data_IF_537576430943
#
_entry.id   IF_537576430943
#
_cell.length_a   1.000
_cell.length_b   1.000
_cell.length_c   1.000
_cell.angle_alpha   90.00
_cell.angle_beta   90.00
_cell.angle_gamma   90.00
#
_symmetry.space_group_name_H-M   'P 1'
#
loop_
_entity.id
_entity.type
_entity.pdbx_description
1 polymer ?
#
# COMPACT_ATOMS: atom_id res chain seq x y z
N UNK A 1 11.77 5.54 -29.07
CA UNK A 1 11.25 6.20 -27.77
C UNK A 1 11.95 5.26 -26.33
N UNK A 2 12.67 4.27 -26.86
CA UNK A 2 13.49 3.29 -25.59
C UNK A 2 14.71 3.86 -25.76
N UNK A 3 15.13 3.89 -26.49
CA UNK A 3 16.68 4.58 -26.17
C UNK A 3 16.49 6.41 -25.89
N UNK A 4 15.67 7.47 -26.36
CA UNK A 4 15.02 8.15 -25.09
C UNK A 4 14.83 7.97 -24.11
N UNK A 5 14.12 7.12 -23.58
CA UNK A 5 14.11 6.71 -21.93
C UNK A 5 15.45 6.14 -21.53
N UNK A 6 16.50 5.70 -22.20
CA UNK A 6 17.91 5.36 -21.75
C UNK A 6 18.56 7.10 -21.62
N UNK A 7 18.66 7.62 -22.06
CA UNK A 7 19.09 9.11 -22.70
C UNK A 7 18.83 10.10 -21.26
N UNK A 8 17.22 9.53 -20.77
CA UNK A 8 16.49 10.60 -19.68
C UNK A 8 17.01 9.44 -18.27
N UNK A 9 17.60 8.97 -18.22
CA UNK A 9 17.79 7.91 -17.10
C UNK A 9 18.24 8.20 -16.13
N UNK A 10 19.64 9.91 -16.25
CA UNK A 10 20.30 10.53 -14.91
C UNK A 10 18.87 11.68 -15.06
N UNK A 11 18.14 11.95 -15.44
CA UNK A 11 17.31 12.83 -15.20
C UNK A 11 15.51 12.47 -14.61
N UNK A 12 15.83 11.00 -14.85
CA UNK A 12 14.98 10.52 -14.02
C UNK A 12 15.02 10.42 -12.56
N UNK A 13 16.68 9.86 -12.28
CA UNK A 13 17.30 10.03 -11.31
C UNK A 13 17.16 11.13 -10.47
N UNK A 14 17.70 11.83 -10.81
CA UNK A 14 17.63 13.88 -10.42
C UNK A 14 15.90 13.45 -10.27
N UNK A 15 15.07 13.76 -10.93
CA UNK A 15 13.65 13.95 -10.33
C UNK A 15 13.04 12.93 -9.36
N UNK A 16 13.57 11.91 -9.00
CA UNK A 16 13.51 10.79 -7.93
C UNK A 16 14.22 11.92 -6.68
N UNK A 17 15.49 12.38 -6.99
CA UNK A 17 16.31 12.91 -5.40
C UNK A 17 15.57 14.22 -5.30
N UNK A 18 15.08 15.01 -6.45
CA UNK A 18 14.31 16.22 -5.96
C UNK A 18 12.95 16.30 -5.34
N UNK A 19 12.24 14.90 -5.61
CA UNK A 19 11.13 14.71 -5.16
C UNK A 19 11.17 13.94 -3.69
N UNK A 20 12.21 13.27 -3.07
CA UNK A 20 12.73 12.26 -1.63
C UNK A 20 13.18 13.45 -0.69
N UNK A 21 13.64 14.75 -1.48
CA UNK A 21 13.94 16.32 -0.62
C UNK A 21 12.75 16.99 -0.01
N UNK A 22 11.95 16.66 -0.40
CA UNK A 22 10.65 17.25 -0.11
C UNK A 22 9.98 16.49 1.45
N UNK A 23 9.92 16.58 2.01
CA UNK A 23 8.87 16.08 2.79
C UNK A 23 7.55 15.89 2.77
N UNK A 24 7.20 14.64 2.21
CA UNK A 24 5.62 14.89 1.91
C UNK A 24 5.11 13.70 2.66
N UNK A 25 5.30 13.58 4.20
CA UNK A 25 4.76 12.78 5.19
C UNK A 25 3.17 12.68 5.43
N UNK A 26 2.38 11.38 5.28
CA UNK A 26 0.95 11.91 5.04
C UNK A 26 0.60 12.24 6.26
N UNK A 27 -0.19 13.82 6.99
CA UNK A 27 -0.33 14.46 7.57
C UNK A 27 -1.35 13.67 8.67
N UNK A 28 -1.86 12.52 8.29
CA UNK A 28 -2.81 11.90 9.05
C UNK A 28 -2.31 11.06 9.74
N UNK A 29 -1.14 10.63 9.70
CA UNK A 29 -0.31 9.34 9.91
C UNK A 29 -0.34 9.54 11.84
N UNK A 30 0.06 8.54 12.34
CA UNK A 30 -0.39 8.83 13.83
C UNK A 30 0.60 9.28 14.09
N UNK A 31 1.11 10.10 15.39
CA UNK A 31 2.45 10.61 15.49
C UNK A 31 3.02 11.73 15.00
N UNK A 32 2.48 12.23 13.36
CA UNK A 32 3.06 13.03 13.10
C UNK A 32 1.95 14.60 13.11
N UNK A 33 2.74 15.30 13.51
CA UNK A 33 2.11 16.72 13.83
C UNK A 33 2.04 17.31 12.51
N UNK A 34 0.11 17.22 11.92
CA UNK A 34 -0.12 18.31 10.91
C UNK A 34 0.45 18.96 10.37
N UNK A 35 1.01 20.02 11.33
CA UNK A 35 1.20 21.62 10.66
C UNK A 35 3.00 21.62 10.08
N UNK A 36 3.16 20.43 10.71
CA UNK A 36 4.94 20.32 10.08
C UNK A 36 5.03 19.95 8.75
N UNK A 37 4.04 19.18 8.62
CA UNK A 37 4.26 18.34 6.77
C UNK A 37 3.18 19.10 6.02
N UNK A 38 1.83 19.53 6.40
CA UNK A 38 0.93 19.90 5.67
C UNK A 38 1.64 20.70 5.02
N UNK A 39 0.72 20.12 3.55
CA UNK A 39 1.25 21.15 1.66
C UNK A 39 3.06 20.40 1.14
N UNK A 40 3.45 19.16 1.86
CA UNK A 40 4.22 18.81 1.39
C UNK A 40 3.59 18.05 -0.15
N UNK A 41 2.99 17.23 0.28
CA UNK A 41 2.63 16.44 -1.38
C UNK A 41 1.86 17.37 -1.99
N UNK A 42 1.77 18.67 -1.55
CA UNK A 42 0.60 19.81 -2.96
C UNK A 42 2.47 20.36 -3.64
N UNK A 43 3.71 20.29 -2.66
CA UNK A 43 4.72 20.95 -3.04
C UNK A 43 5.62 19.82 -3.56
N UNK A 44 5.87 18.43 -3.59
CA UNK A 44 5.87 16.96 -4.64
C UNK A 44 5.07 17.27 -5.74
N UNK A 45 3.80 18.04 -6.21
CA UNK A 45 3.02 17.95 -7.07
C UNK A 45 3.39 19.36 -7.89
N UNK A 46 3.78 20.45 -7.52
CA UNK A 46 4.46 21.86 -7.89
C UNK A 46 5.32 21.28 -9.14
N UNK A 47 6.63 20.48 -8.52
CA UNK A 47 7.67 19.91 -8.92
C UNK A 47 6.66 19.34 -10.07
N UNK A 48 6.12 18.51 -10.00
CA UNK A 48 5.81 17.64 -11.40
C UNK A 48 4.94 17.97 -12.03
N UNK A 49 4.75 19.38 -11.94
CA UNK A 49 3.60 20.41 -13.10
C UNK A 49 4.15 20.72 -13.43
N UNK A 50 5.60 21.32 -13.27
CA UNK A 50 6.68 22.00 -14.10
C UNK A 50 7.25 20.59 -14.68
N UNK A 51 7.63 19.47 -14.78
CA UNK A 51 8.07 18.35 -15.43
C UNK A 51 6.59 17.98 -16.51
N UNK A 52 5.77 18.02 -16.17
CA UNK A 52 4.47 17.72 -16.96
C UNK A 52 4.08 18.74 -18.25
N UNK A 53 4.36 19.80 -17.65
CA UNK A 53 4.17 21.38 -18.76
C UNK A 53 5.52 20.84 -19.39
N UNK A 54 6.67 21.25 -19.05
CA UNK A 54 7.44 20.73 -20.11
C UNK A 54 7.59 19.23 -21.41
N UNK A 55 7.02 18.41 -20.53
CA UNK A 55 6.83 17.14 -21.38
C UNK A 55 5.13 17.62 -22.63
N UNK A 56 4.91 18.37 -22.44
CA UNK A 56 3.62 18.97 -23.38
C UNK A 56 2.19 18.19 -22.77
N UNK A 57 2.35 17.91 -21.05
CA UNK A 57 0.88 17.72 -20.75
C UNK A 57 0.12 18.82 -20.64
N UNK A 58 -1.39 18.94 -20.83
CA UNK A 58 -2.10 19.73 -20.32
C UNK A 58 -2.13 19.66 -18.48
N UNK A 59 -2.11 20.11 -17.35
CA UNK A 59 -2.19 20.08 -16.26
C UNK A 59 -2.93 20.58 -15.71
N UNK A 60 -4.10 20.19 -14.45
CA UNK A 60 -5.27 20.20 -13.38
C UNK A 60 -4.91 20.21 -12.06
N UNK A 61 -5.35 20.53 -11.28
CA UNK A 61 -5.39 20.29 -10.19
C UNK A 61 -6.77 20.05 -9.12
N UNK A 62 -6.54 18.68 -8.74
CA UNK A 62 -8.12 18.16 -7.74
C UNK A 62 -8.10 18.44 -6.60
N UNK A 63 -8.53 19.35 -5.89
CA UNK A 63 -8.74 19.76 -5.04
C UNK A 63 -10.07 19.50 -3.94
N UNK A 64 -10.02 18.52 -2.84
CA UNK A 64 -10.95 17.76 -1.89
C UNK A 64 -10.50 18.42 -0.31
N UNK A 65 -8.93 18.37 -0.21
CA UNK A 65 -8.96 19.13 0.90
C UNK A 65 -7.71 20.57 0.72
N UNK A 66 -8.67 21.52 0.72
CA UNK A 66 -7.85 23.19 0.56
C UNK A 66 -6.18 23.47 0.70
N UNK A 67 -5.48 22.14 1.26
CA UNK A 67 -4.42 22.61 1.70
C UNK A 67 -2.98 21.27 1.10
N UNK A 68 -4.03 20.28 0.37
CA UNK A 68 -3.71 19.15 -0.43
C UNK A 68 -4.03 19.27 -1.63
N UNK A 69 -3.33 18.86 -2.27
CA UNK A 69 -3.76 18.78 -4.18
C UNK A 69 -3.33 18.06 -5.00
N UNK A 70 -4.18 16.97 -5.59
CA UNK A 70 -3.89 16.10 -6.27
C UNK A 70 -3.28 16.80 -7.79
N UNK A 71 -2.41 16.14 -8.27
CA UNK A 71 -2.17 16.49 -9.87
C UNK A 71 -2.73 15.43 -10.82
N UNK A 72 -3.16 16.13 -12.06
CA UNK A 72 -3.49 15.52 -13.16
C UNK A 72 -2.62 15.74 -14.54
N UNK A 73 -1.77 15.08 -15.24
CA UNK A 73 -1.38 15.54 -16.61
C UNK A 73 -1.88 14.53 -17.47
N UNK A 74 -2.49 15.95 -18.80
CA UNK A 74 -3.22 14.74 -19.96
C UNK A 74 -2.40 14.58 -21.06
N UNK A 75 -1.82 14.01 -21.28
CA UNK A 75 -1.57 14.54 -23.03
C UNK A 75 -2.57 13.73 -24.10
N UNK A 76 -3.43 14.49 -24.85
CA UNK A 76 -4.34 14.57 -25.86
C UNK A 76 -3.83 13.48 -27.14
N UNK A 77 -4.58 12.48 -27.14
CA UNK A 77 -4.63 11.47 -28.12
C UNK A 77 -5.35 12.46 -29.35
N UNK A 78 -4.72 12.01 -30.91
CA UNK A 78 -5.58 12.46 -31.94
C UNK A 78 -7.10 11.93 -32.13
N UNK A 79 -7.55 10.83 -31.09
CA UNK A 79 -8.78 10.49 -31.59
C UNK A 79 -8.78 9.13 -32.18
N UNK A 80 -9.87 8.30 -30.90
CA UNK A 80 -10.22 6.92 -32.04
C UNK A 80 -8.94 5.44 -31.27
N UNK A 81 -8.04 6.05 -30.36
CA UNK A 81 -7.88 5.18 -29.40
C UNK A 81 -7.99 5.26 -27.98
N UNK A 82 -7.68 4.06 -27.19
CA UNK A 82 -8.30 4.01 -25.72
C UNK A 82 -7.55 4.61 -24.91
N UNK A 83 -8.00 5.52 -23.82
CA UNK A 83 -7.29 6.30 -22.49
C UNK A 83 -6.58 5.31 -21.60
N UNK A 84 -5.14 5.86 -20.97
CA UNK A 84 -4.64 5.18 -20.37
C UNK A 84 -4.53 5.81 -19.27
N UNK A 85 -4.78 5.47 -17.90
CA UNK A 85 -3.91 6.38 -16.65
C UNK A 85 -2.74 5.52 -16.09
N UNK A 86 -1.55 6.39 -16.02
CA UNK A 86 -0.64 5.86 -15.05
C UNK A 86 -0.40 6.81 -13.63
N UNK A 87 -0.77 5.88 -12.71
CA UNK A 87 -1.22 6.62 -10.91
C UNK A 87 -0.13 6.45 -10.62
N UNK A 88 0.07 7.23 -9.80
CA UNK A 88 1.27 7.28 -8.60
C UNK A 88 0.86 8.13 -7.39
N UNK A 89 0.92 7.90 -6.30
CA UNK A 89 0.87 8.85 -4.79
C UNK A 89 2.31 9.30 -4.17
N UNK A 90 2.35 10.44 -3.85
CA UNK A 90 3.20 11.42 -4.01
C UNK A 90 3.47 11.39 -2.25
N UNK A 91 2.56 11.24 -1.82
CA UNK A 91 3.00 10.85 0.25
C UNK A 91 3.35 9.85 0.75
N UNK A 92 4.04 9.81 1.63
CA UNK A 92 5.03 8.70 2.37
C UNK A 92 4.96 8.52 3.47
N UNK A 93 5.03 7.48 4.31
CA UNK A 93 5.09 6.98 5.40
C UNK A 93 5.66 7.94 6.47
N UNK A 94 6.26 7.82 7.63
CA UNK A 94 7.22 8.46 8.97
C UNK A 94 8.45 7.27 8.74
N UNK A 95 9.52 8.30 8.53
CA UNK A 95 10.76 7.24 8.47
C UNK A 95 11.18 6.81 9.55
N UNK A 96 11.28 4.93 9.67
CA UNK A 96 12.00 4.48 10.95
C UNK A 96 13.18 4.87 10.57
N UNK A 97 13.39 5.52 12.27
CA UNK A 97 15.19 5.55 13.07
C UNK A 97 15.61 6.47 12.07
N UNK A 98 15.06 8.02 11.44
CA UNK A 98 15.90 8.18 11.00
C UNK A 98 17.65 8.56 10.88
N UNK A 99 18.06 8.77 12.14
CA UNK A 99 19.54 8.34 12.29
C UNK A 99 20.40 7.08 12.02
N UNK A 100 19.47 5.90 11.58
CA UNK A 100 19.89 4.52 11.22
C UNK A 100 20.50 4.57 10.00
N UNK A 101 19.84 5.55 8.63
CA UNK A 101 19.96 5.29 7.82
C UNK A 101 21.32 5.60 7.20
N UNK A 102 21.64 4.78 6.00
CA UNK A 102 22.92 4.85 5.63
C UNK A 102 23.51 5.81 5.18
N UNK A 103 22.61 7.23 4.31
CA UNK A 103 22.34 8.57 4.47
C UNK A 103 22.70 9.16 5.25
N UNK A 104 22.80 8.92 6.59
CA UNK A 104 22.66 9.55 7.92
C UNK A 104 21.22 10.61 7.86
N UNK A 105 20.55 10.45 6.73
CA UNK A 105 18.89 11.26 6.57
C UNK A 105 18.18 10.55 5.43
N UNK A 106 16.93 10.45 6.19
CA UNK A 106 15.90 9.56 5.13
C UNK A 106 15.45 10.71 3.84
N UNK A 107 15.83 12.16 4.00
CA UNK A 107 15.03 13.14 2.97
C UNK A 107 17.01 13.57 2.40
N UNK A 108 18.13 13.09 2.40
CA UNK A 108 18.96 12.96 1.63
C UNK A 108 19.41 11.65 0.93
N UNK A 109 18.67 12.20 -0.40
CA UNK A 109 19.07 11.10 -1.54
C UNK A 109 20.26 11.30 -1.99
N UNK A 110 20.60 9.64 -2.23
CA UNK A 110 21.90 9.08 -2.28
C UNK A 110 21.89 7.98 -2.93
N UNK A 111 22.57 7.73 -4.84
CA UNK A 111 22.83 6.94 -5.17
C UNK A 111 24.24 6.27 -4.75
N UNK A 112 24.12 4.82 -3.85
CA UNK A 112 24.78 4.11 -3.51
C UNK A 112 24.55 2.84 -4.20
N UNK A 113 26.10 2.39 -5.17
CA UNK A 113 25.94 0.73 -5.88
C UNK A 113 24.98 0.13 -6.37
N UNK A 114 24.19 1.32 -7.23
CA UNK A 114 23.19 1.26 -8.24
C UNK A 114 22.07 1.72 -7.31
N UNK A 115 21.74 1.80 -6.21
CA UNK A 115 20.67 2.21 -5.32
C UNK A 115 20.80 3.26 -5.05
N UNK A 116 19.36 4.06 -5.24
CA UNK A 116 18.82 5.32 -4.97
C UNK A 116 18.27 4.91 -3.68
N UNK A 117 19.10 5.25 -2.35
CA UNK A 117 18.31 5.50 -0.99
C UNK A 117 17.41 6.89 -0.80
N UNK A 118 16.69 6.63 0.11
CA UNK A 118 15.82 7.77 0.30
C UNK A 118 13.97 7.33 0.72
N UNK A 119 13.22 7.92 1.88
CA UNK A 119 12.17 8.04 1.97
C UNK A 119 11.28 8.15 1.00
N UNK A 120 10.63 7.14 0.43
CA UNK A 120 9.27 7.26 -0.67
C UNK A 120 10.25 7.05 -2.32
N UNK A 121 11.71 6.55 -2.35
CA UNK A 121 12.10 6.50 -3.39
C UNK A 121 12.12 5.08 -4.02
N UNK A 122 11.26 3.92 -3.30
CA UNK A 122 10.24 2.85 -3.51
C UNK A 122 9.08 3.03 -3.43
N UNK A 123 8.67 3.92 -2.59
CA UNK A 123 7.07 3.57 -2.36
C UNK A 123 6.54 5.33 -1.95
N UNK A 124 6.56 5.92 -3.16
CA UNK A 124 6.54 5.35 -4.57
C UNK A 124 6.92 7.00 -5.69
N UNK A 125 7.90 7.81 -5.17
CA UNK A 125 8.40 9.07 -5.78
C UNK A 125 9.56 8.23 -7.07
N UNK A 126 9.95 7.26 -6.69
CA UNK A 126 10.81 6.77 -7.97
C UNK A 126 9.69 6.63 -9.26
N UNK A 127 8.39 6.35 -8.50
CA UNK A 127 7.66 5.96 -10.05
C UNK A 127 7.14 7.29 -10.65
N UNK A 128 7.05 8.29 -10.18
CA UNK A 128 6.20 9.15 -10.49
C UNK A 128 7.78 9.86 -11.36
N UNK A 129 8.61 9.85 -11.13
CA UNK A 129 9.84 10.32 -12.15
C UNK A 129 9.76 8.88 -13.43
N UNK A 130 9.27 7.86 -13.23
CA UNK A 130 9.48 6.99 -13.93
C UNK A 130 8.17 6.90 -15.08
N UNK A 131 6.82 8.08 -14.52
CA UNK A 131 5.81 8.29 -15.68
C UNK A 131 6.20 9.28 -16.08
N UNK A 132 6.63 10.52 -15.58
CA UNK A 132 7.06 11.73 -16.04
C UNK A 132 8.34 11.23 -17.06
N UNK A 133 9.34 10.20 -16.96
CA UNK A 133 10.05 9.51 -18.20
C UNK A 133 9.54 9.11 -19.28
N UNK A 134 8.43 8.62 -19.36
CA UNK A 134 7.25 7.68 -20.22
C UNK A 134 6.90 8.96 -21.44
N UNK A 135 6.39 10.07 -20.41
CA UNK A 135 5.71 11.58 -21.12
C UNK A 135 6.35 12.12 -21.98
N UNK A 136 7.73 12.52 -21.29
CA UNK A 136 9.00 12.92 -22.05
C UNK A 136 9.57 12.33 -23.24
N UNK A 137 9.85 11.23 -23.06
CA UNK A 137 10.18 10.62 -24.60
C UNK A 137 8.76 10.51 -25.32
N UNK A 138 7.74 10.39 -25.22
CA UNK A 138 6.68 10.21 -26.23
C UNK A 138 7.10 12.03 -27.08
N UNK A 139 7.09 12.92 -25.80
CA UNK A 139 7.14 14.25 -26.54
C UNK A 139 8.35 14.52 -27.60
N UNK A 140 9.39 14.33 -27.17
CA UNK A 140 10.95 13.92 -27.30
C UNK A 140 10.86 13.39 -28.88
N UNK A 141 10.47 12.10 -29.01
CA UNK A 141 10.08 11.69 -30.02
C UNK A 141 9.14 12.02 -31.04
N UNK A 142 8.35 12.94 -30.58
CA UNK A 142 6.82 13.31 -31.19
C UNK A 142 6.24 12.14 -31.81
N UNK A 143 5.77 11.31 -30.82
CA UNK A 143 4.82 10.35 -30.83
C UNK A 143 3.26 10.91 -30.81
N UNK A 144 2.42 10.56 -31.86
CA UNK A 144 1.40 10.96 -31.80
C UNK A 144 0.30 10.07 -31.14
N UNK A 145 0.09 9.90 -29.64
CA UNK A 145 -0.98 8.64 -29.61
C UNK A 145 -2.67 9.16 -30.28
N UNK A 146 -3.36 7.61 -30.22
CA UNK A 146 -4.58 7.96 -30.30
C UNK A 146 -5.23 7.96 -29.44
N UNK A 147 -5.23 7.36 -28.48
CA UNK A 147 -5.95 7.65 -26.80
C UNK A 147 -5.16 8.49 -26.17
N UNK A 148 -6.13 9.13 -25.48
CA UNK A 148 -4.95 9.75 -24.22
C UNK A 148 -4.53 9.07 -23.07
N UNK A 149 -3.27 9.68 -23.02
CA UNK A 149 -2.30 9.47 -21.63
C UNK A 149 -2.67 10.40 -20.50
N UNK A 150 -3.03 10.08 -19.87
CA UNK A 150 -3.17 10.58 -17.94
C UNK A 150 -2.02 10.06 -17.24
N UNK A 151 -1.46 11.21 -16.46
CA UNK A 151 -0.98 11.09 -15.36
C UNK A 151 -1.27 11.05 -14.31
N UNK A 152 -1.54 10.73 -12.99
CA UNK A 152 -2.44 10.82 -12.05
C UNK A 152 -1.50 10.85 -10.99
N UNK A 153 -0.86 11.83 -10.51
CA UNK A 153 -0.08 12.14 -9.39
C UNK A 153 -1.02 12.53 -8.19
N UNK A 154 -0.83 11.66 -7.09
CA UNK A 154 -1.87 11.95 -6.13
C UNK A 154 -1.54 11.61 -4.88
N UNK A 155 -2.65 11.80 -3.78
CA UNK A 155 -2.11 12.76 -2.11
C UNK A 155 -2.78 11.05 -1.60
N UNK A 156 -2.99 10.96 -0.23
CA UNK A 156 -2.98 10.28 0.66
C UNK A 156 -3.55 9.10 1.18
N UNK A 157 -2.39 7.96 -0.11
CA UNK A 157 -2.80 7.29 -0.44
C UNK A 157 -2.47 5.95 0.97
N UNK A 158 -0.91 6.32 1.71
CA UNK A 158 -0.68 5.86 2.52
C UNK A 158 -1.22 5.61 4.00
N UNK A 159 -2.25 6.11 4.13
CA UNK A 159 -3.61 6.70 5.18
C UNK A 159 -4.77 6.09 4.31
N UNK A 160 -5.16 5.88 3.29
CA UNK A 160 -6.23 4.79 3.13
C UNK A 160 -6.92 6.27 2.33
N UNK A 161 -6.67 7.49 2.41
CA UNK A 161 -7.52 8.49 2.15
C UNK A 161 -8.11 8.87 0.74
N UNK A 162 -7.91 7.74 0.04
CA UNK A 162 -8.82 7.73 -1.69
C UNK A 162 -9.70 8.51 -1.75
N UNK A 163 -10.94 9.26 -1.04
CA UNK A 163 -11.68 10.43 -1.36
C UNK A 163 -10.70 11.58 -1.49
N UNK A 164 -9.82 11.58 -0.57
CA UNK A 164 -9.16 12.99 -1.45
C UNK A 164 -8.18 13.35 -2.33
N UNK A 165 -7.61 11.64 -2.53
CA UNK A 165 -6.86 11.31 -3.45
C UNK A 165 -7.25 10.55 -4.87
N UNK A 166 -6.91 9.36 -5.00
CA UNK A 166 -7.56 8.70 -6.55
C UNK A 166 -8.84 8.75 -6.88
N UNK A 167 -10.07 8.56 -6.01
CA UNK A 167 -11.15 8.58 -5.99
C UNK A 167 -11.64 9.89 -6.32
N UNK A 168 -11.24 11.24 -6.19
CA UNK A 168 -10.89 12.16 -5.82
C UNK A 168 -10.80 12.83 -7.89
N UNK A 169 -9.82 12.39 -8.59
CA UNK A 169 -9.31 12.32 -9.45
C UNK A 169 -10.16 12.11 -10.27
N UNK A 170 -10.66 10.36 -10.22
CA UNK A 170 -11.32 9.81 -10.92
C UNK A 170 -12.94 10.76 -11.20
N UNK A 171 -13.81 10.92 -10.01
CA UNK A 171 -14.57 11.56 -9.78
C UNK A 171 -14.74 13.06 -10.13
N UNK A 172 -13.56 13.62 -10.53
CA UNK A 172 -13.41 15.03 -11.35
C UNK A 172 -13.41 15.03 -13.02
N UNK A 173 -13.46 13.89 -13.35
CA UNK A 173 -13.85 13.52 -14.54
C UNK A 173 -12.32 12.96 -15.33
N UNK A 174 -11.82 12.65 -14.52
CA UNK A 174 -10.62 11.92 -15.13
C UNK A 174 -10.03 10.86 -15.48
N UNK A 175 -11.37 9.71 -16.10
CA UNK A 175 -11.86 8.35 -16.15
C UNK A 175 -11.10 7.99 -17.42
N UNK A 176 -10.06 6.76 -17.62
CA UNK A 176 -9.78 6.47 -18.38
C UNK A 176 -10.37 4.96 -18.83
N UNK A 177 -10.15 4.23 -19.57
CA UNK A 177 -10.47 3.19 -20.07
C UNK A 177 -9.92 1.99 -19.41
N UNK A 178 -8.06 1.97 -18.97
CA UNK A 178 -7.76 1.46 -18.02
C UNK A 178 -6.55 2.25 -17.47
N UNK A 179 -5.98 1.79 -16.19
CA UNK A 179 -5.31 1.99 -15.57
C UNK A 179 -4.10 1.41 -14.52
N UNK A 180 -2.65 1.84 -15.10
CA UNK A 180 -1.71 1.18 -14.35
C UNK A 180 -1.24 1.64 -13.32
N UNK A 181 -1.36 1.40 -11.93
CA UNK A 181 -0.85 1.90 -10.34
C UNK A 181 0.51 1.47 -10.79
N UNK A 182 1.38 2.56 -10.45
CA UNK A 182 2.90 2.25 -10.50
C UNK A 182 3.83 2.15 -9.58
N UNK A 183 3.08 1.19 -8.37
CA UNK A 183 3.50 0.69 -6.89
C UNK A 183 4.50 -0.39 -7.30
N UNK A 184 5.62 -0.47 -5.93
CA UNK A 184 6.85 -1.28 -6.26
C UNK A 184 6.28 -2.95 -6.44
N UNK A 185 6.40 -3.40 -7.70
CA UNK A 185 5.76 -4.44 -8.07
C UNK A 185 6.90 -5.90 -8.02
N UNK A 186 8.30 -5.08 -7.91
CA UNK A 186 9.45 -6.45 -7.33
C UNK A 186 9.21 -7.15 -6.73
N UNK A 187 8.21 -8.00 -6.43
CA UNK A 187 7.74 -9.37 -5.70
C UNK A 187 6.70 -10.46 -6.41
N UNK A 188 6.75 -11.48 -6.95
CA UNK A 188 8.39 -12.01 -6.49
C UNK A 188 9.11 -12.17 -7.35
N UNK A 189 9.02 -11.42 -8.47
CA UNK A 189 10.39 -10.87 -9.57
C UNK A 189 10.71 -9.48 -9.61
N UNK A 190 11.84 -9.13 -9.72
CA UNK A 190 11.78 -7.51 -10.08
C UNK A 190 10.63 -7.51 -11.43
N UNK A 191 10.35 -6.10 -11.04
CA UNK A 191 8.75 -5.77 -12.42
C UNK A 191 7.87 -6.48 -12.29
N UNK A 192 7.20 -6.97 -11.58
CA UNK A 192 6.60 -8.13 -11.94
C UNK A 192 4.84 -7.40 -12.29
N UNK A 193 3.88 -8.05 -13.31
CA UNK A 193 2.71 -7.45 -13.61
C UNK A 193 1.89 -8.10 -12.42
N UNK A 194 1.34 -7.42 -11.40
CA UNK A 194 0.52 -7.83 -10.45
C UNK A 194 -0.97 -7.37 -10.80
N UNK A 195 -2.10 -8.28 -10.77
CA UNK A 195 -3.29 -8.45 -11.62
C UNK A 195 -4.34 -8.25 -10.25
N UNK A 196 -3.82 -8.75 -9.14
CA UNK A 196 -4.04 -9.29 -7.49
C UNK A 196 -3.71 -8.67 -6.53
N UNK A 197 -4.54 -7.73 -5.76
CA UNK A 197 -4.18 -7.86 -4.00
C UNK A 197 -5.08 -8.26 -3.17
N UNK A 198 -4.65 -8.24 -2.16
CA UNK A 198 -5.06 -8.86 -1.02
C UNK A 198 -6.07 -7.58 -0.61
N UNK A 199 -6.91 -8.19 0.17
CA UNK A 199 -8.26 -6.93 0.80
C UNK A 199 -7.73 -7.06 2.32
N UNK A 200 -7.72 -5.91 2.90
CA UNK A 200 -7.16 -5.75 4.49
C UNK A 200 -8.40 -5.52 5.72
N UNK A 201 -8.13 -6.02 6.66
CA UNK A 201 -9.10 -5.13 7.77
C UNK A 201 -7.95 -5.15 9.02
N UNK A 202 -8.05 -3.69 9.47
CA UNK A 202 -7.53 -3.55 10.45
C UNK A 202 -8.45 -3.47 11.50
N UNK A 203 -8.21 -4.44 13.25
CA UNK A 203 -9.00 -4.18 13.95
C UNK A 203 -8.13 -4.42 15.32
N UNK A 204 -8.80 -4.25 16.68
CA UNK A 204 -8.82 -4.40 17.47
C UNK A 204 -9.53 -5.44 18.68
N UNK A 205 -8.90 -6.36 19.41
CA UNK A 205 -9.24 -7.53 20.00
C UNK A 205 -9.22 -6.70 21.57
N UNK A 206 -9.70 -5.92 22.94
CA UNK A 206 -10.32 -5.52 23.71
C UNK A 206 -10.79 -6.47 24.76
N UNK A 207 -10.10 -6.59 26.09
CA UNK A 207 -10.91 -6.88 27.26
C UNK A 207 -10.64 -6.31 28.36
N UNK A 208 -11.40 -6.41 29.23
CA UNK A 208 -11.48 -5.85 30.63
C UNK A 208 -11.20 -6.93 31.70
N UNK A 209 -10.50 -6.70 32.55
CA UNK A 209 -9.61 -7.43 33.73
C UNK A 209 -10.27 -6.75 34.74
N UNK A 210 -9.70 -7.17 36.06
CA UNK A 210 -10.06 -6.09 37.57
C UNK A 210 -8.50 -5.95 38.11
N UNK A 211 -8.49 -4.47 38.65
CA UNK A 211 -7.27 -4.29 39.28
C UNK A 211 -7.09 -4.84 40.84
N UNK A 212 -5.69 -5.06 41.11
CA UNK A 212 -5.69 -5.35 42.49
C UNK A 212 -4.05 -5.11 42.95
N UNK A 213 -3.61 -4.77 43.94
CA UNK A 213 -2.19 -5.08 44.28
C UNK A 213 -1.67 -6.46 44.14
N UNK A 214 -0.77 -6.47 43.39
CA UNK A 214 0.32 -7.63 42.77
C UNK A 214 0.56 -8.65 43.68
N UNK A 215 0.30 -8.09 44.95
CA UNK A 215 0.46 -9.28 46.22
C UNK A 215 -0.91 -9.78 46.82
N UNK A 216 -1.78 -9.69 46.19
CA UNK A 216 -3.57 -10.55 46.12
C UNK A 216 -3.28 -11.57 45.12
N UNK A 217 -2.30 -11.40 44.14
CA UNK A 217 -1.92 -12.59 42.89
C UNK A 217 -2.94 -13.98 43.48
N UNK A 218 -2.07 -14.51 44.44
CA UNK A 218 -2.19 -15.67 45.18
C UNK A 218 -4.07 -16.17 45.52
N UNK A 219 -4.61 -14.79 46.25
CA UNK A 219 -6.31 -15.09 46.38
C UNK A 219 -6.73 -14.90 44.71
N UNK A 220 -6.48 -14.55 44.09
CA UNK A 220 -7.17 -14.14 42.73
C UNK A 220 -6.89 -15.83 41.62
N UNK A 221 -6.02 -16.24 42.27
CA UNK A 221 -5.59 -17.41 41.38
C UNK A 221 -5.29 -19.18 41.72
N UNK A 222 -5.36 -18.66 43.30
CA UNK A 222 -5.61 -20.32 43.71
C UNK A 222 -7.04 -21.43 43.63
N UNK A 223 -6.29 -22.19 43.90
CA UNK A 223 -8.31 -23.31 43.75
C UNK A 223 -8.69 -22.84 44.70
N UNK A 224 -10.22 -22.41 44.97
CA UNK A 224 -10.51 -22.20 46.46
C UNK A 224 -10.86 -21.34 46.76
N UNK A 225 -9.76 -20.38 46.18
CA UNK A 225 -10.09 -18.65 46.58
C UNK A 225 -11.15 -17.87 46.39
N UNK A 226 -11.06 -16.57 46.90
CA UNK A 226 -12.04 -15.42 46.29
C UNK A 226 -12.15 -15.42 44.40
N UNK A 227 -11.05 -15.58 43.94
CA UNK A 227 -10.84 -15.73 42.53
C UNK A 227 -11.00 -14.15 42.19
N UNK A 228 -11.91 -14.16 40.85
CA UNK A 228 -11.84 -12.92 40.56
C UNK A 228 -12.76 -11.86 41.27
N UNK A 229 -13.42 -12.14 42.00
CA UNK A 229 -14.16 -11.32 43.55
C UNK A 229 -13.00 -9.73 43.71
N UNK A 230 -11.32 -10.54 44.21
CA UNK A 230 -10.25 -10.07 44.53
C UNK A 230 -9.58 -9.14 42.88
N UNK A 231 -9.25 -9.90 42.19
CA UNK A 231 -8.93 -8.98 41.04
C UNK A 231 -8.88 -10.24 39.92
N UNK A 232 -8.66 -10.17 38.21
CA UNK A 232 -8.11 -10.95 37.21
C UNK A 232 -7.23 -9.98 36.16
N UNK A 233 -6.30 -10.71 35.75
CA UNK A 233 -5.57 -10.33 35.52
C UNK A 233 -5.55 -10.48 33.69
N UNK A 234 -5.53 -9.13 32.88
CA UNK A 234 -5.77 -9.16 31.52
C UNK A 234 -4.68 -9.43 30.82
N UNK A 235 -3.28 -9.48 31.47
CA UNK A 235 -2.62 -9.91 30.61
C UNK A 235 -2.51 -11.49 30.14
N UNK A 236 -2.96 -12.29 31.38
CA UNK A 236 -3.53 -14.00 31.29
C UNK A 236 -4.79 -13.83 30.51
N UNK A 237 -5.39 -13.03 30.65
CA UNK A 237 -6.27 -13.45 29.35
C UNK A 237 -6.88 -13.00 28.37
N UNK A 238 -5.90 -11.97 27.58
CA UNK A 238 -5.22 -11.89 26.47
C UNK A 238 -4.66 -13.00 25.73
N UNK A 239 -3.65 -13.54 26.27
CA UNK A 239 -2.99 -14.28 25.88
C UNK A 239 -3.49 -15.75 25.08
N UNK A 240 -4.99 -16.54 25.33
CA UNK A 240 -5.60 -17.20 25.01
C UNK A 240 -6.33 -16.89 23.73
N UNK A 241 -7.07 -15.61 23.67
CA UNK A 241 -7.70 -14.66 22.50
C UNK A 241 -6.27 -14.64 21.29
N UNK A 242 -5.17 -14.20 21.56
CA UNK A 242 -4.06 -14.33 20.79
C UNK A 242 -3.79 -15.60 19.65
N UNK A 243 -3.86 -16.57 21.01
CA UNK A 243 -3.02 -17.84 20.42
C UNK A 243 -4.89 -18.31 19.76
N UNK A 244 -6.14 -18.19 19.90
CA UNK A 244 -7.28 -18.82 18.87
C UNK A 244 -7.33 -17.84 17.82
N UNK A 245 -6.60 -16.45 17.18
CA UNK A 245 -6.75 -16.18 16.26
C UNK A 245 -5.48 -16.80 15.25
N UNK A 246 -4.45 -16.55 16.19
CA UNK A 246 -3.26 -18.19 15.12
C UNK A 246 -3.38 -19.25 15.12
N UNK A 247 -4.33 -19.88 15.49
CA UNK A 247 -5.14 -21.01 14.82
C UNK A 247 -6.11 -20.67 13.46
N UNK A 248 -7.07 -19.93 14.28
CA UNK A 248 -7.50 -19.25 12.69
C UNK A 248 -6.61 -18.92 11.30
N UNK A 249 -6.02 -18.38 11.45
CA UNK A 249 -4.66 -17.95 10.84
C UNK A 249 -4.20 -19.24 10.14
N UNK A 250 -3.42 -19.99 11.19
CA UNK A 250 -3.37 -21.86 10.26
C UNK A 250 -4.74 -22.42 9.20
N UNK A 251 -5.61 -22.52 9.81
CA UNK A 251 -7.23 -22.62 9.32
C UNK A 251 -6.86 -22.30 7.58
N UNK A 252 -6.95 -20.58 7.56
CA UNK A 252 -7.33 -19.88 6.49
C UNK A 252 -5.79 -20.42 5.10
N UNK A 253 -4.50 -20.49 6.24
CA UNK A 253 -3.53 -21.11 5.22
C UNK A 253 -3.72 -22.34 4.55
N UNK A 254 -5.06 -23.17 4.92
CA UNK A 254 -5.43 -24.27 3.88
C UNK A 254 -6.83 -23.79 3.48
N UNK A 255 -7.29 -23.39 4.02
CA UNK A 255 -8.74 -23.08 3.41
C UNK A 255 -8.85 -22.34 1.82
N UNK A 256 -8.27 -20.79 2.52
CA UNK A 256 -8.13 -19.31 1.89
C UNK A 256 -6.80 -19.99 0.98
N UNK A 257 -7.51 -20.13 -0.58
CA UNK A 257 -6.47 -20.47 -1.84
C UNK A 257 -7.30 -19.76 -2.82
N UNK A 258 -5.78 -18.78 -3.60
CA UNK A 258 -6.16 -17.74 -4.99
C UNK A 258 -5.43 -18.02 -5.18
N UNK A 259 -5.24 -18.10 -6.94
CA UNK A 259 -4.41 -18.47 -8.04
C UNK A 259 -3.11 -18.02 -7.72
N UNK A 260 -3.65 -16.27 -7.83
CA UNK A 260 -2.66 -15.31 -7.74
C UNK A 260 -1.74 -15.64 -6.58
N UNK A 261 -2.40 -15.59 -5.44
CA UNK A 261 -1.19 -15.93 -3.97
C UNK A 261 -0.29 -17.27 -3.91
N UNK A 262 0.77 -17.14 -3.46
CA UNK A 262 1.45 -18.78 -3.05
C UNK A 262 0.77 -19.11 -1.88
N UNK A 263 0.41 -20.49 -1.98
CA UNK A 263 0.36 -21.16 -0.87
C UNK A 263 0.13 -20.87 0.87
N UNK A 264 -0.75 -19.88 1.70
CA UNK A 264 -0.46 -19.94 2.78
C UNK A 264 -0.52 -18.23 3.21
N UNK A 265 -0.66 -17.63 2.06
CA UNK A 265 -0.38 -15.81 2.19
C UNK A 265 -0.99 -15.25 3.10
N UNK A 266 -2.66 -15.88 3.19
CA UNK A 266 -3.19 -14.82 3.97
C UNK A 266 -3.28 -14.90 5.17
N UNK A 267 -2.89 -13.99 6.21
CA UNK A 267 -2.51 -14.00 7.50
C UNK A 267 -3.42 -13.03 8.16
N UNK A 268 -3.56 -13.63 9.73
CA UNK A 268 -3.89 -12.59 11.30
C UNK A 268 -2.99 -12.16 11.83
N UNK A 269 -2.18 -10.80 11.20
CA UNK A 269 -1.00 -10.46 12.33
C UNK A 269 -1.23 -9.61 13.33
N UNK A 270 -0.95 -9.83 14.97
CA UNK A 270 -1.20 -8.95 15.82
C UNK A 270 0.36 -8.48 15.85
N UNK A 271 -0.27 -7.42 15.82
CA UNK A 271 1.13 -5.51 15.67
C UNK A 271 1.32 -5.03 16.61
N UNK A 272 0.63 -5.16 17.82
CA UNK A 272 0.58 -4.60 18.98
C UNK A 272 -0.03 -4.87 20.16
N UNK A 273 0.45 -5.44 21.07
CA UNK A 273 -0.33 -6.40 22.73
C UNK A 273 0.00 -4.90 23.31
N UNK A 274 -1.02 -4.66 23.70
CA UNK A 274 -0.73 -3.68 25.22
C UNK A 274 -1.16 -4.33 26.56
N UNK A 275 -0.97 -4.39 27.48
CA UNK A 275 -1.86 -4.36 28.78
C UNK A 275 -1.40 -4.09 29.81
N UNK A 276 -2.11 -3.14 31.07
CA UNK A 276 -1.55 -2.51 32.33
C UNK A 276 -2.99 -2.64 33.20
N UNK A 277 -2.35 -1.59 34.16
CA UNK A 277 -3.51 -1.04 35.35
C UNK A 277 -3.60 0.11 35.47
N UNK A 278 -3.17 1.32 34.10
CA UNK A 278 -2.99 2.53 34.11
C UNK A 278 -2.08 3.12 34.85
N UNK A 279 -0.88 2.80 35.43
CA UNK A 279 0.47 3.03 36.37
C UNK A 279 1.69 2.68 35.54
N UNK A 280 2.62 3.29 35.47
CA UNK A 280 3.75 3.16 34.95
C UNK A 280 4.55 1.60 35.99
N UNK A 281 4.33 1.48 37.05
CA UNK A 281 4.67 0.43 37.89
C UNK A 281 3.38 -0.91 38.24
N UNK A 282 4.59 -2.14 38.08
CA UNK A 282 3.65 -3.48 38.14
C UNK A 282 3.50 -3.56 39.48
N UNK A 283 2.97 -2.84 40.34
CA UNK A 283 2.33 -2.65 41.63
C UNK A 283 1.05 -3.78 41.80
N UNK A 284 0.27 -3.49 40.26
CA UNK A 284 -0.82 -4.02 40.21
C UNK A 284 -1.56 -4.80 39.17
N UNK A 285 -2.20 -5.51 39.10
CA UNK A 285 -2.40 -6.80 38.16
C UNK A 285 -3.42 -5.32 36.84
N UNK A 286 -2.89 -5.83 35.56
CA UNK A 286 -3.22 -5.53 34.55
C UNK A 286 -5.04 -5.61 34.55
N UNK A 287 -6.05 -4.20 34.55
CA UNK A 287 -7.46 -4.55 34.07
C UNK A 287 -7.90 -4.10 32.93
N UNK A 288 -6.92 -3.91 31.66
CA UNK A 288 -7.41 -4.09 30.82
C UNK A 288 -5.81 -4.45 29.65
N UNK A 289 -6.35 -4.76 28.46
CA UNK A 289 -5.62 -5.59 27.55
C UNK A 289 -5.98 -5.15 25.76
N UNK A 290 -5.34 -5.04 25.20
CA UNK A 290 -5.87 -4.85 23.96
C UNK A 290 -4.61 -5.15 23.00
N UNK A 291 -5.08 -6.22 21.65
CA UNK A 291 -4.38 -6.91 20.37
C UNK A 291 -4.37 -5.84 19.39
N UNK A 292 -3.66 -5.35 18.74
CA UNK A 292 -4.18 -4.51 17.50
C UNK A 292 -3.62 -5.59 16.17
N UNK A 293 -4.65 -5.78 15.47
CA UNK A 293 -4.30 -7.03 14.22
C UNK A 293 -4.44 -6.14 12.92
N UNK A 294 -3.72 -6.66 12.17
CA UNK A 294 -3.71 -6.39 10.60
C UNK A 294 -3.98 -8.16 10.06
N UNK A 295 -5.25 -8.32 9.55
CA UNK A 295 -5.86 -9.41 8.84
C UNK A 295 -5.86 -9.17 7.44
N UNK A 296 -4.56 -10.09 6.47
CA UNK A 296 -4.75 -9.94 5.34
C UNK A 296 -5.43 -11.29 4.75
N UNK A 297 -6.95 -11.46 3.71
CA UNK A 297 -7.80 -12.20 2.85
C UNK A 297 -7.87 -12.34 1.41
N UNK A 298 -8.46 -13.18 0.76
CA UNK A 298 -8.57 -13.57 -0.19
C UNK A 298 -9.28 -12.39 -0.66
N UNK A 299 -8.98 -11.56 -2.08
CA UNK A 299 -9.76 -10.51 -3.06
C UNK A 299 -11.46 -11.32 -2.95
N UNK A 300 -12.14 -10.60 -3.15
CA UNK A 300 -13.42 -10.98 -3.79
C UNK A 300 -14.66 -12.29 -2.77
N UNK A 301 -13.86 -12.61 -1.34
CA UNK A 301 -14.40 -12.68 0.28
C UNK A 301 -15.10 -11.50 0.57
N UNK A 302 -16.35 -11.10 0.61
CA UNK A 302 -17.54 -10.30 1.51
C UNK A 302 -16.05 -10.46 2.76
N UNK A 303 -16.07 -9.04 3.01
CA UNK A 303 -15.16 -8.25 4.54
C UNK A 303 -16.33 -9.30 5.47
N UNK A 304 -17.56 -8.85 5.45
CA UNK A 304 -18.53 -9.28 6.54
C UNK A 304 -18.24 -11.10 7.07
N UNK A 305 -18.01 -11.72 5.73
CA UNK A 305 -17.54 -13.13 6.48
C UNK A 305 -16.53 -12.96 6.87
N UNK A 306 -16.11 -12.42 6.89
CA UNK A 306 -13.99 -12.68 7.17
C UNK A 306 -14.24 -11.81 8.83
N UNK A 307 -15.23 -10.43 8.81
CA UNK A 307 -14.83 -9.88 10.46
C UNK A 307 -15.92 -11.02 11.14
N UNK A 308 -16.99 -12.06 10.68
CA UNK A 308 -17.67 -13.15 11.25
C UNK A 308 -17.10 -14.04 11.57
N UNK A 309 -16.28 -14.67 10.93
CA UNK A 309 -15.08 -15.70 11.82
C UNK A 309 -13.89 -15.37 12.75
N UNK A 310 -13.97 -14.06 12.49
CA UNK A 310 -12.94 -13.43 13.37
C UNK A 310 -14.10 -13.23 15.04
N UNK A 311 -14.65 -12.61 14.77
CA UNK A 311 -16.07 -12.25 16.13
C UNK A 311 -15.76 -13.91 16.71
N UNK A 312 -16.76 -14.69 15.61
CA UNK A 312 -16.75 -15.98 16.16
C UNK A 312 -15.87 -16.83 17.33
N UNK A 313 -14.54 -16.80 16.50
CA UNK A 313 -13.36 -17.53 16.93
C UNK A 313 -12.66 -16.87 18.21
N UNK A 314 -13.28 -15.43 18.58
CA UNK A 314 -12.71 -14.55 19.91
C UNK A 314 -14.32 -15.44 20.59
N UNK A 315 -15.50 -15.08 20.19
CA UNK A 315 -16.21 -15.71 21.41
C UNK A 315 -15.95 -16.94 21.61
N UNK A 316 -15.89 -17.93 20.76
CA UNK A 316 -15.50 -19.52 21.11
C UNK A 316 -14.36 -19.38 22.45
N UNK A 317 -13.40 -18.90 22.09
CA UNK A 317 -12.11 -18.94 23.17
C UNK A 317 -12.84 -18.01 24.25
N UNK A 318 -13.44 -17.01 24.26
CA UNK A 318 -14.27 -16.46 25.46
C UNK A 318 -14.74 -17.33 26.51
N UNK A 319 -15.92 -18.44 25.54
CA UNK A 319 -16.10 -19.23 26.12
C UNK A 319 -15.48 -20.29 27.27
N UNK A 320 -14.10 -20.66 27.39
CA UNK A 320 -13.50 -21.39 28.20
C UNK A 320 -13.39 -20.91 29.60
N UNK A 321 -13.62 -19.39 29.47
CA UNK A 321 -12.76 -18.31 30.65
C UNK A 321 -14.09 -18.15 31.47
N UNK A 322 -14.55 -18.60 32.34
CA UNK A 322 -15.83 -17.75 33.45
C UNK A 322 -15.58 -15.86 33.32
N UNK A 323 -14.79 -15.62 33.32
CA UNK A 323 -14.48 -13.97 33.44
C UNK A 323 -14.69 -13.76 31.87
N UNK A 324 -14.47 -14.04 31.30
CA UNK A 324 -14.70 -13.40 29.67
C UNK A 324 -15.94 -13.36 28.82
N UNK A 325 -16.58 -15.09 29.47
CA UNK A 325 -18.00 -15.47 29.42
C UNK A 325 -18.98 -14.19 29.67
N UNK A 326 -18.15 -13.45 31.04
CA UNK A 326 -19.56 -12.59 31.99
C UNK A 326 -18.84 -11.10 31.51
N UNK A 327 -17.71 -11.16 30.58
CA UNK A 327 -17.31 -9.62 30.76
C UNK A 327 -16.33 -10.41 28.98
N UNK A 328 -17.49 -10.08 27.85
CA UNK A 328 -16.86 -10.53 26.46
C UNK A 328 -15.93 -9.51 25.84
N UNK A 329 -15.42 -10.17 25.50
CA UNK A 329 -13.84 -9.36 24.34
C UNK A 329 -14.80 -8.56 23.52
N UNK A 330 -14.23 -7.27 23.34
CA UNK A 330 -14.62 -6.73 22.61
C UNK A 330 -13.95 -6.63 21.11
N UNK A 331 -14.95 -6.81 19.65
CA UNK A 331 -13.90 -6.66 18.84
C UNK A 331 -14.19 -5.61 17.61
N UNK A 332 -13.27 -4.54 17.24
CA UNK A 332 -13.88 -3.72 16.94
C UNK A 332 -13.06 -3.86 15.58
N UNK A 333 -13.51 -3.17 14.42
CA UNK A 333 -12.96 -3.13 13.34
C UNK A 333 -12.80 -1.66 13.06
N UNK A 334 -11.48 -1.31 12.52
CA UNK A 334 -11.02 -0.08 12.21
C UNK A 334 -11.11 0.47 10.57
N UNK A 335 -10.78 -0.78 9.87
CA UNK A 335 -10.60 -0.64 8.50
C UNK A 335 -10.84 -1.56 7.81
N UNK A 336 -11.73 -1.09 6.48
CA UNK A 336 -11.66 -2.65 5.53
C UNK A 336 -11.61 -2.15 4.38
N UNK A 337 -10.34 -2.33 3.79
CA UNK A 337 -9.97 -2.25 2.61
C UNK A 337 -10.01 -3.17 1.43
N UNK A 338 -10.91 -3.20 0.71
CA UNK A 338 -10.91 -4.74 -0.77
C UNK A 338 -9.73 -4.65 -1.04
N UNK A 339 -9.42 -5.94 -1.48
CA UNK A 339 -8.40 -6.19 -2.78
C UNK A 339 -8.98 -5.61 -4.05
N UNK A 340 -8.16 -6.19 -4.97
CA UNK A 340 -8.70 -6.12 -6.29
C UNK A 340 -8.44 -7.56 -7.05
N UNK A 341 -8.71 -7.75 -7.99
CA UNK A 341 -8.98 -8.91 -8.85
C UNK A 341 -9.05 -8.52 -10.26
N UNK A 342 -8.06 -8.41 -11.21
CA UNK A 342 -7.75 -8.31 -12.40
C UNK A 342 -7.65 -9.82 -13.34
N UNK A 343 -8.63 -10.10 -14.26
CA UNK A 343 -8.89 -11.16 -15.06
C UNK A 343 -7.23 -10.90 -15.99
N UNK A 344 -6.13 -12.55 -15.81
CA UNK A 344 -4.88 -12.64 -16.42
C UNK A 344 -5.30 -12.52 -18.04
N UNK A 345 -5.74 -12.53 -18.32
CA UNK A 345 -6.17 -12.72 -19.67
C UNK A 345 -6.89 -11.65 -19.88
N UNK A 346 -7.07 -10.27 -19.11
CA UNK A 346 -7.81 -9.17 -19.50
C UNK A 346 -6.58 -8.09 -20.49
N UNK A 347 -7.40 -7.34 -21.18
CA UNK A 347 -6.69 -6.43 -22.49
C UNK A 347 -5.28 -5.74 -21.53
N UNK A 348 -5.80 -4.98 -20.79
CA UNK A 348 -4.85 -4.52 -20.11
C UNK A 348 -3.58 -5.28 -19.34
N UNK A 349 -4.17 -6.60 -18.70
CA UNK A 349 -3.14 -6.77 -18.65
C UNK A 349 -2.28 -7.66 -19.09
N UNK A 350 -2.37 -8.28 -20.30
CA UNK A 350 -2.04 -8.98 -21.59
C UNK A 350 -0.79 -8.10 -22.03
N UNK A 351 -1.34 -6.92 -22.30
CA UNK A 351 -0.50 -5.19 -23.08
C UNK A 351 0.60 -5.17 -21.84
N UNK A 352 0.43 -5.26 -20.54
CA UNK A 352 1.71 -5.18 -19.87
C UNK A 352 2.66 -6.28 -19.78
N UNK A 353 2.01 -7.58 -19.92
CA UNK A 353 3.01 -8.39 -19.98
C UNK A 353 3.69 -8.63 -21.26
N UNK A 354 2.65 -8.26 -22.32
CA UNK A 354 3.61 -8.05 -23.87
C UNK A 354 4.91 -7.28 -23.33
N UNK A 355 4.67 -5.89 -22.63
CA UNK A 355 5.11 -5.06 -22.97
C UNK A 355 6.34 -4.33 -21.81
N UNK A 356 6.43 -5.52 -20.94
CA UNK A 356 7.55 -6.16 -19.62
C UNK A 356 8.29 -7.07 -20.68
N UNK A 357 7.50 -8.41 -21.41
CA UNK A 357 8.66 -8.74 -22.08
C UNK A 357 9.77 -8.53 -23.04
N UNK A 358 9.13 -7.28 -23.88
CA UNK A 358 9.62 -6.82 -24.60
C UNK A 358 11.20 -5.84 -23.89
N UNK A 359 10.74 -5.48 -23.00
CA UNK A 359 11.50 -4.30 -22.00
C UNK A 359 12.52 -4.99 -21.47
N UNK A 360 12.22 -6.30 -20.43
CA UNK A 360 13.06 -7.01 -20.09
C UNK A 360 13.49 -8.57 -20.47
N UNK A 361 13.19 -8.86 -21.44
CA UNK A 361 13.60 -9.67 -22.45
C UNK A 361 12.54 -10.95 -22.01
N UNK A 362 12.00 -10.67 -21.39
CA UNK A 362 11.40 -12.31 -20.44
C UNK A 362 10.11 -12.16 -20.38
N UNK A 363 9.21 -12.72 -20.77
CA UNK A 363 7.66 -13.01 -20.38
C UNK A 363 7.47 -13.24 -18.82
N UNK A 364 6.20 -13.31 -18.27
CA UNK A 364 6.01 -13.36 -17.03
C UNK A 364 5.37 -14.62 -17.34
N UNK A 365 5.31 -15.57 -16.29
CA UNK A 365 4.41 -16.58 -16.45
C UNK A 365 2.82 -16.55 -15.91
N UNK A 366 1.88 -17.27 -16.61
CA UNK A 366 0.26 -17.41 -16.06
C UNK A 366 0.53 -17.77 -14.62
N UNK A 367 -0.39 -16.47 -13.97
CA UNK A 367 -0.35 -17.15 -12.56
C UNK A 367 -1.24 -18.10 -11.85
N UNK A 368 0.49 -19.04 -11.18
CA UNK A 368 0.04 -20.11 -10.37
C UNK A 368 0.27 -19.85 -9.10
N UNK A 369 0.11 -20.41 -7.82
CA UNK A 369 0.73 -20.88 -6.45
C UNK A 369 2.49 -20.07 -6.49
N UNK A 370 2.72 -21.08 -7.49
CA UNK A 370 4.60 -21.07 -7.68
C UNK A 370 5.27 -19.70 -8.92
N UNK A 371 3.91 -19.37 -9.08
CA UNK A 371 4.12 -17.83 -9.90
C UNK A 371 3.20 -17.07 -9.40
N UNK A 372 3.18 -16.83 -8.48
CA UNK A 372 1.83 -15.02 -8.46
C UNK A 372 1.94 -14.23 -8.80
N UNK A 373 0.55 -13.34 -9.08
CA UNK A 373 0.72 -11.96 -9.78
C UNK A 373 0.51 -11.22 -8.68
N UNK A 374 0.65 -11.43 -7.62
CA UNK A 374 -0.40 -10.47 -6.57
C UNK A 374 1.15 -9.50 -6.10
N UNK A 375 0.40 -8.04 -5.66
CA UNK A 375 0.81 -7.15 -5.13
C UNK A 375 0.25 -7.21 -3.55
N UNK A 376 1.63 -7.24 -2.86
CA UNK A 376 1.62 -7.67 -1.80
C UNK A 376 0.68 -7.28 -0.59
N UNK A 377 0.47 -5.97 -0.75
CA UNK A 377 -0.37 -4.84 0.07
C UNK A 377 -1.26 -4.68 -0.62
N UNK A 378 -2.49 -3.31 0.06
CA UNK A 378 -3.34 -2.71 -0.75
C UNK A 378 -3.22 -1.83 -1.57
N UNK A 379 -3.57 -1.21 -2.20
CA UNK A 379 -3.22 -0.13 -3.20
C UNK A 379 -4.27 0.91 -3.80
N UNK A 380 -4.04 1.50 -4.43
CA UNK A 380 -5.41 2.45 -5.19
C UNK A 380 -5.88 1.64 -6.75
N UNK A 381 -5.13 0.35 -7.25
CA UNK A 381 -5.58 -0.37 -8.06
C UNK A 381 -7.25 -0.57 -8.08
N UNK A 382 -7.60 -0.61 -6.52
CA UNK A 382 -9.19 -1.33 -6.35
C UNK A 382 -10.14 0.25 -6.28
N UNK A 383 -9.52 1.42 -5.92
CA UNK A 383 -10.51 2.19 -6.34
C UNK A 383 -10.96 2.92 -7.40
N UNK A 384 -9.71 2.31 -8.87
CA UNK A 384 -10.13 2.52 -10.36
C UNK A 384 -11.34 1.45 -10.36
N UNK A 385 -11.12 0.16 -9.98
CA UNK A 385 -12.09 -0.88 -10.41
C UNK A 385 -13.37 -0.95 -9.85
N UNK A 386 -13.16 0.19 -8.56
CA UNK A 386 -14.57 0.64 -7.81
C UNK A 386 -15.52 1.41 -8.82
N UNK A 387 -14.63 2.03 -9.45
CA UNK A 387 -15.13 3.01 -10.47
C UNK A 387 -15.32 2.51 -12.01
N UNK A 388 -15.54 0.60 -11.66
CA UNK A 388 -15.63 0.33 -13.38
C UNK A 388 -13.61 0.60 -14.22
N UNK A 389 -13.43 0.78 -13.86
CA UNK A 389 -11.60 1.25 -14.56
C UNK A 389 -10.83 -0.20 -14.31
N UNK A 390 -10.71 -0.76 -15.34
CA UNK A 390 -9.94 -2.47 -15.16
C UNK A 390 -8.35 -1.71 -15.15
N UNK A 391 -7.82 -2.10 -14.00
CA UNK A 391 -6.57 -1.75 -13.31
C UNK A 391 -5.27 -3.13 -12.76
N UNK A 392 -4.42 -2.73 -13.23
CA UNK A 392 -2.84 -3.86 -12.66
C UNK A 392 -1.90 -2.29 -12.07
N UNK A 393 -1.31 -3.10 -11.13
CA UNK A 393 -0.12 -2.34 -10.67
C UNK A 393 1.24 -3.16 -11.07
N UNK A 394 1.83 -2.31 -11.81
CA UNK A 394 3.53 -2.46 -12.24
C UNK A 394 4.49 -0.75 -12.05
N UNK A 395 5.45 -1.11 -11.52
CA UNK A 395 6.20 -0.11 -11.14
C UNK A 395 7.43 -0.68 -10.57
N UNK A 396 8.77 0.06 -10.48
CA UNK A 396 9.93 -0.12 -10.04
C UNK A 396 9.93 -0.02 -8.62
N UNK A 397 10.68 -0.91 -7.87
CA UNK A 397 11.15 -1.04 -6.05
C UNK A 397 10.23 -2.15 -5.95
N UNK A 398 10.80 -2.28 -4.59
CA UNK A 398 10.34 -3.94 -3.93
C UNK A 398 9.60 -3.22 -2.59
N UNK A 399 8.09 -3.63 -2.55
CA UNK A 399 7.46 -3.58 -1.34
C UNK A 399 8.33 -4.07 -0.01
N UNK A 400 8.85 -5.18 0.12
CA UNK A 400 9.40 -5.84 0.99
C UNK A 400 10.65 -4.52 1.61
N UNK A 401 10.85 -3.58 1.31
CA UNK A 401 11.83 -2.63 2.23
C UNK A 401 11.39 -1.16 1.96
N UNK A 402 10.26 -1.18 1.49
CA UNK A 402 9.23 -0.06 1.95
C UNK A 402 9.04 0.06 3.17
N UNK A 403 8.34 1.64 3.42
CA UNK A 403 8.38 1.62 5.24
C UNK A 403 9.43 1.19 6.28
N UNK A 404 10.48 0.92 5.69
CA UNK A 404 11.61 0.03 6.28
C UNK A 404 13.27 1.21 6.59
N UNK A 405 14.19 1.19 7.25
CA UNK A 405 15.70 1.98 7.56
C UNK A 405 16.17 1.68 6.05
N UNK A 406 16.92 2.37 5.27
CA UNK A 406 17.63 2.09 4.06
C UNK A 406 16.56 1.85 2.55
N UNK A 407 15.13 2.32 2.91
CA UNK A 407 14.43 2.33 1.80
C UNK A 407 15.10 2.89 0.59
N UNK A 408 14.82 1.70 -0.71
CA UNK A 408 15.66 2.35 -2.01
C UNK A 408 15.12 1.74 -3.08
N UNK A 409 15.34 2.27 -4.01
CA UNK A 409 15.13 1.62 -5.64
C UNK A 409 16.40 1.07 -6.37
N UNK A 410 16.22 0.59 -7.05
CA UNK A 410 17.19 -0.29 -8.00
C UNK A 410 17.26 1.33 -9.21
N UNK A 411 18.43 1.53 -9.55
CA UNK A 411 18.25 3.00 -10.53
C UNK A 411 18.14 2.30 -12.13
N UNK A 412 18.01 0.93 -12.27
CA UNK A 412 18.20 0.24 -13.86
C UNK A 412 16.61 0.04 -13.60
N UNK A 413 15.76 -0.67 -12.81
CA UNK A 413 14.37 -0.36 -12.12
C UNK A 413 13.65 0.65 -13.06
N UNK A 414 14.37 1.93 -12.59
CA UNK A 414 13.65 2.87 -12.58
C UNK A 414 13.51 3.03 -13.78
N UNK A 415 14.56 3.06 -15.33
CA UNK A 415 14.98 3.14 -16.75
C UNK A 415 14.10 2.03 -17.21
N UNK A 416 14.07 0.64 -16.58
CA UNK A 416 13.37 -0.62 -17.04
C UNK A 416 11.80 -0.13 -17.45
N UNK A 417 11.60 0.09 -16.03
CA UNK A 417 9.83 0.60 -15.65
C UNK A 417 9.68 1.27 -16.55
N UNK A 418 9.58 2.31 -16.56
CA UNK A 418 9.78 3.69 -18.08
C UNK A 418 9.81 2.69 -19.00
N UNK A 419 10.36 1.56 -19.64
CA UNK A 419 10.39 1.46 -20.69
C UNK A 419 8.81 0.90 -20.84
N UNK A 420 8.97 -0.62 -20.08
CA UNK A 420 7.81 -1.07 -20.30
C UNK A 420 6.52 -0.55 -20.52
N UNK A 421 6.29 0.51 -19.53
CA UNK A 421 5.21 1.49 -19.31
C UNK A 421 4.91 2.50 -20.73
N UNK A 422 5.90 3.04 -21.22
CA UNK A 422 6.11 3.44 -22.59
C UNK A 422 5.66 2.40 -23.56
N UNK A 423 5.81 0.78 -24.05
CA UNK A 423 5.22 0.24 -24.47
C UNK A 423 4.17 0.04 -24.59
N UNK A 424 3.79 -0.08 -22.94
CA UNK A 424 2.56 -0.35 -22.35
C UNK A 424 1.63 0.85 -23.00
N UNK A 425 1.93 2.46 -23.29
CA UNK A 425 1.10 2.90 -23.21
C UNK A 425 0.86 3.31 -24.90
N UNK A 426 1.92 3.06 -25.84
CA UNK A 426 2.01 2.94 -27.23
C UNK A 426 1.17 1.80 -27.93
N UNK A 427 1.10 0.83 -27.49
CA UNK A 427 0.31 -0.29 -27.61
C UNK A 427 -1.80 -0.41 -27.61
N UNK A 428 -1.34 0.21 -25.50
CA UNK A 428 -3.05 0.11 -24.96
C UNK A 428 -3.80 1.19 -26.18
N UNK A 429 -2.47 2.46 -26.38
CA UNK A 429 -3.56 4.05 -26.48
C UNK A 429 -3.41 3.93 -28.38
N UNK A 430 -2.54 3.26 -28.85
CA UNK A 430 -2.43 3.13 -30.24
C UNK A 430 -1.73 4.51 -30.74
N UNK A 431 -0.73 4.36 -31.76
CA UNK A 431 -0.23 5.19 -32.58
C UNK A 431 -0.87 5.76 -33.74
N UNK A 432 -0.71 7.15 -34.33
CA UNK A 432 -0.92 7.38 -35.39
C UNK A 432 0.53 6.60 -36.63
N UNK A 433 0.36 6.50 -37.66
CA UNK A 433 1.16 5.73 -38.72
C UNK A 433 2.09 6.95 -38.80
#
# INVERSE_FOLDING_TARGET
>A
VLERIDALAAETVALTQEMVRIDSRNPSLPGVERSEVIGGETRVNDLLEERYRAAGLETSRVVEDPERSNLVGIRRGSGGGRSLALNGHVDTVAPVEPAAWVTGDPWDPQVIDGRLYGIGSTDMKGSGAAMWTVAQALEDCGVTLQGDLHLHSVIGEEMMEHPVGTTAVIKAGNRTDAAIVTEPSSIPNPLSVNSVAPSALVFTVAIIGKATHSGNRPLATRPGGPGASIGVNAVERIIPLLQCLQELERQWAVDMNHPGFPHGWFTIGPNVLHADAGAPFPASLADRGRIEYVAWHSPGIDPEVIKQSIRDQVHHAAQLDPWLRANPPEVTFHISWPGYEQPWDAPITQTMVAAHAEATGARQPDPTPDHPSNFGAACDSTFYQWEGIPSIVYGPGELRIAHGIDEHVLVDELTTSAKALALAVIDWCGTED
#
